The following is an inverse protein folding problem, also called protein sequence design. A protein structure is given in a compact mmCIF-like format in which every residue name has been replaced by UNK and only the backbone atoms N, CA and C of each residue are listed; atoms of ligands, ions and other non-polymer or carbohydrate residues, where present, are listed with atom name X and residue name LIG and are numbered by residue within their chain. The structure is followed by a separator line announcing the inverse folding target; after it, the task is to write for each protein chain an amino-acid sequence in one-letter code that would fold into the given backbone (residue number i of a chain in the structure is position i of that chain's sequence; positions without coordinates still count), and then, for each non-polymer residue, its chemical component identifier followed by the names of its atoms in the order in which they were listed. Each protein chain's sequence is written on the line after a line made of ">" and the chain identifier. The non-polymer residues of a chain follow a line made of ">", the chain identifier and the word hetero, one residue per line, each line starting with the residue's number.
data_IF_396361563102
#
_entry.id   IF_396361563102
#
_cell.length_a   1.000
_cell.length_b   1.000
_cell.length_c   1.000
_cell.angle_alpha   90.00
_cell.angle_beta   90.00
_cell.angle_gamma   90.00
#
_symmetry.space_group_name_H-M   'P 1'
#
loop_
_entity.id
_entity.type
_entity.pdbx_description
1 polymer ?
#
# COMPACT_ATOMS: atom_id res chain seq x y z
N UNK A 1 -4.93 3.21 -0.65
CA UNK A 1 -3.84 2.11 -0.58
C UNK A 1 -4.95 1.05 0.52
N UNK A 2 -4.30 -0.10 0.36
CA UNK A 2 -4.82 -1.00 1.25
C UNK A 2 -3.98 -2.36 1.62
N UNK A 3 -3.63 -2.34 3.04
CA UNK A 3 -2.64 -3.44 3.02
C UNK A 3 -3.63 -4.96 3.25
N UNK A 4 -3.04 -6.10 2.63
CA UNK A 4 -3.35 -7.28 3.06
C UNK A 4 -2.44 -7.66 4.30
N UNK A 5 -2.40 -8.02 5.28
CA UNK A 5 -1.23 -9.24 6.13
C UNK A 5 -1.80 -10.26 6.09
N UNK A 6 -0.68 -11.50 5.70
CA UNK A 6 -1.00 -12.21 5.83
C UNK A 6 -0.18 -12.98 7.29
N UNK A 7 -0.82 -13.35 8.35
CA UNK A 7 -0.93 -13.90 9.59
C UNK A 7 -0.65 -15.48 9.95
N UNK A 8 -0.22 -16.19 10.46
CA UNK A 8 0.03 -17.57 11.18
C UNK A 8 0.01 -17.38 12.13
N UNK A 9 -1.25 -18.72 12.82
CA UNK A 9 -1.81 -18.51 13.88
C UNK A 9 -1.34 -19.68 14.67
N UNK A 10 -0.72 -20.04 15.51
CA UNK A 10 -0.53 -21.42 16.04
C UNK A 10 -1.87 -21.69 17.26
N UNK A 11 -2.47 -22.60 17.02
CA UNK A 11 -3.38 -23.19 17.40
C UNK A 11 -3.66 -23.39 18.63
N UNK A 12 -2.34 -24.23 19.07
CA UNK A 12 -2.39 -24.54 20.13
C UNK A 12 -1.53 -23.26 21.57
N UNK A 13 -1.28 -23.00 20.83
CA UNK A 13 -0.33 -21.17 22.00
C UNK A 13 -1.42 -19.88 22.09
N UNK A 14 -1.94 -19.90 20.27
CA UNK A 14 -2.75 -18.54 20.53
C UNK A 14 -1.51 -17.59 19.54
N UNK A 15 -0.65 -18.16 19.55
CA UNK A 15 0.47 -17.35 18.81
C UNK A 15 0.59 -16.87 17.30
N UNK A 16 0.36 -15.46 17.43
CA UNK A 16 0.05 -15.15 15.76
C UNK A 16 1.45 -14.31 15.30
N UNK A 17 1.60 -14.61 14.19
CA UNK A 17 3.05 -13.85 13.70
C UNK A 17 2.66 -13.53 12.22
N UNK A 18 2.98 -12.07 11.73
CA UNK A 18 3.17 -11.83 10.37
C UNK A 18 4.05 -12.27 9.52
N UNK A 19 3.45 -13.02 8.28
CA UNK A 19 4.82 -13.67 7.75
C UNK A 19 4.88 -12.73 6.93
N UNK A 20 4.06 -11.40 6.36
CA UNK A 20 4.00 -10.78 4.63
C UNK A 20 3.10 -10.24 5.10
N UNK A 21 3.51 -9.13 4.46
CA UNK A 21 2.86 -7.29 4.10
C UNK A 21 2.78 -7.06 2.77
N UNK A 22 1.38 -7.68 2.15
CA UNK A 22 1.41 -6.76 1.08
C UNK A 22 0.08 -5.00 0.96
N UNK A 23 1.30 -4.67 -0.35
CA UNK A 23 0.32 -3.51 -0.53
C UNK A 23 0.52 -2.97 -2.42
N UNK A 24 -1.01 -2.59 -2.00
CA UNK A 24 -1.49 -2.67 -3.65
C UNK A 24 -2.18 -1.13 -3.38
N UNK A 25 -2.04 -1.04 -4.88
CA UNK A 25 -2.75 0.68 -5.57
C UNK A 25 -3.90 0.09 -7.13
N UNK A 26 -4.61 0.80 -6.94
CA UNK A 26 -5.48 0.76 -7.89
C UNK A 26 -5.66 2.40 -8.53
N UNK A 27 -5.49 2.06 -10.03
CA UNK A 27 -6.30 3.37 -10.62
C UNK A 27 -7.28 2.96 -11.44
N UNK A 28 -8.40 3.94 -11.40
CA UNK A 28 -9.79 3.78 -12.32
C UNK A 28 -9.28 4.01 -13.36
N UNK A 29 -9.53 3.16 -14.52
CA UNK A 29 -9.13 3.36 -16.07
C UNK A 29 -9.86 4.58 -16.62
N UNK A 30 -11.03 5.05 -16.16
CA UNK A 30 -12.29 5.42 -16.89
C UNK A 30 -12.59 6.58 -16.72
N UNK A 31 -12.30 7.42 -15.64
CA UNK A 31 -12.17 8.45 -15.16
C UNK A 31 -11.69 10.12 -15.42
N UNK A 32 -11.94 11.23 -15.97
CA UNK A 32 -11.23 12.23 -16.50
C UNK A 32 -10.66 12.64 -14.80
N UNK A 33 -9.08 12.93 -14.61
CA UNK A 33 -8.42 12.89 -13.78
C UNK A 33 -8.99 13.75 -12.47
N UNK A 34 -9.92 14.72 -12.85
CA UNK A 34 -10.95 15.56 -12.26
C UNK A 34 -11.22 14.65 -10.86
N UNK A 35 -12.23 13.82 -10.70
CA UNK A 35 -12.85 13.09 -9.95
C UNK A 35 -12.32 11.80 -8.98
N UNK A 36 -10.80 11.96 -8.76
CA UNK A 36 -10.16 11.48 -7.54
C UNK A 36 -10.40 12.06 -6.02
N UNK A 37 -11.87 11.25 -5.19
CA UNK A 37 -11.80 11.18 -4.07
C UNK A 37 -10.26 11.51 -3.40
N UNK A 38 -9.89 12.57 -2.44
CA UNK A 38 -8.84 12.37 -2.29
C UNK A 38 -9.12 11.94 -0.76
N UNK A 39 -8.03 11.23 -0.22
CA UNK A 39 -8.08 9.98 1.02
C UNK A 39 -7.50 11.45 1.93
N UNK A 40 -8.32 11.70 3.35
CA UNK A 40 -7.22 12.77 4.62
C UNK A 40 -8.14 11.43 5.84
N UNK A 41 -6.52 11.13 6.38
CA UNK A 41 -6.48 10.22 7.66
C UNK A 41 -7.32 11.19 8.64
N UNK A 42 -7.80 10.33 9.74
CA UNK A 42 -8.46 11.38 10.63
C UNK A 42 -7.88 10.49 12.19
N UNK A 43 -7.09 9.33 12.09
CA UNK A 43 -6.33 8.96 13.19
C UNK A 43 -4.33 8.52 12.90
N UNK A 44 -4.04 8.96 13.96
CA UNK A 44 -2.55 8.79 13.96
C UNK A 44 -2.25 7.56 13.39
N UNK A 45 -2.52 6.67 13.62
CA UNK A 45 -2.22 5.52 12.58
C UNK A 45 -3.05 4.80 11.67
N UNK A 46 -3.93 5.67 10.98
CA UNK A 46 -4.44 6.01 9.35
C UNK A 46 -2.92 7.43 9.09
N UNK A 47 -2.90 8.17 9.64
CA UNK A 47 -1.67 8.62 9.12
C UNK A 47 -0.34 8.41 9.31
N UNK A 48 -0.05 7.50 9.93
CA UNK A 48 0.97 6.41 9.76
C UNK A 48 1.11 5.30 8.09
N UNK A 49 -0.37 4.94 8.34
CA UNK A 49 -0.46 4.15 6.72
C UNK A 49 -0.52 5.04 5.53
N UNK A 50 -1.22 6.67 5.58
CA UNK A 50 -1.14 7.60 4.39
C UNK A 50 0.68 7.50 4.04
N UNK A 51 1.18 8.06 5.10
CA UNK A 51 2.63 8.11 5.13
C UNK A 51 3.11 7.20 4.46
N UNK A 52 2.85 5.94 4.81
CA UNK A 52 3.64 4.92 4.15
C UNK A 52 3.14 4.74 3.16
N UNK A 53 1.96 4.64 2.72
CA UNK A 53 1.59 4.63 1.22
C UNK A 53 1.72 5.60 -0.19
N UNK A 54 1.98 7.16 0.45
CA UNK A 54 3.01 8.01 -0.21
C UNK A 54 4.18 7.50 -0.90
N UNK A 55 5.42 7.00 0.56
CA UNK A 55 6.32 6.73 0.27
C UNK A 55 6.48 5.06 -0.72
N UNK A 56 5.78 4.34 -0.35
CA UNK A 56 5.33 2.82 -1.49
C UNK A 56 5.20 3.39 -2.93
N UNK A 57 4.69 4.52 -2.98
CA UNK A 57 4.45 4.90 -4.52
C UNK A 57 5.28 5.55 -5.16
N UNK A 58 6.23 6.49 -4.65
CA UNK A 58 7.23 6.80 -4.67
C UNK A 58 8.52 6.72 -4.86
N UNK A 59 8.45 5.43 -4.21
CA UNK A 59 9.52 3.81 -4.73
C UNK A 59 9.37 3.30 -5.77
N UNK A 60 8.02 2.98 -6.09
CA UNK A 60 7.16 2.40 -6.89
C UNK A 60 7.66 3.15 -8.99
N UNK A 61 7.67 4.50 -8.12
CA UNK A 61 7.91 5.11 -9.49
C UNK A 61 9.36 5.19 -10.16
N UNK A 62 10.22 5.22 -8.96
CA UNK A 62 11.76 5.08 -8.99
C UNK A 62 12.08 3.72 -9.84
N UNK A 63 11.52 2.90 -9.14
CA UNK A 63 11.56 1.48 -9.63
C UNK A 63 11.09 0.92 -11.45
N UNK A 64 9.96 1.59 -11.93
CA UNK A 64 9.20 1.85 -12.81
C UNK A 64 10.49 2.68 -13.96
N UNK A 65 10.80 3.95 -13.39
CA UNK A 65 11.45 4.50 -13.94
C UNK A 65 13.22 3.95 -14.56
N UNK A 66 13.53 2.75 -13.79
CA UNK A 66 14.68 2.04 -13.85
C UNK A 66 14.35 0.90 -14.82
N UNK A 67 13.08 0.76 -14.95
CA UNK A 67 12.65 -0.42 -16.21
C UNK A 67 12.74 0.21 -17.38
N UNK A 68 12.44 1.75 -17.98
CA UNK A 68 12.96 2.27 -18.92
C UNK A 68 14.15 2.91 -19.98
N UNK A 69 14.78 2.83 -18.70
CA UNK A 69 15.51 3.42 -18.84
C UNK A 69 16.53 2.31 -19.53
N UNK A 70 16.61 0.94 -19.57
CA UNK A 70 17.10 -0.65 -20.11
C UNK A 70 16.77 -0.92 -21.29
N UNK A 71 16.25 0.04 -21.99
CA UNK A 71 15.61 -0.53 -23.19
C UNK A 71 16.09 0.23 -24.18
#
# INVERSE_FOLDING_TARGET
>A
MFGVTANVVDAQTGSEQTTNEFRFTWAKVDTDSANQRKVVPKTYQEAMLWLEGRRALEMGDEIRGLRTQKR
#
